data_IF_195404696503
#
_entry.id   IF_195404696503
#
_cell.length_a   1.000
_cell.length_b   1.000
_cell.length_c   1.000
_cell.angle_alpha   90.00
_cell.angle_beta   90.00
_cell.angle_gamma   90.00
#
_symmetry.space_group_name_H-M   'P 1'
#
loop_
_entity.id
_entity.type
_entity.pdbx_description
1 polymer ?
#
# COMPACT_ATOMS: atom_id res chain seq x y z
N UNK A 1 -3.15 22.51 4.85
CA UNK A 1 -2.79 21.18 4.76
C UNK A 1 -4.14 20.38 4.15
N UNK A 2 -3.36 19.98 2.65
CA UNK A 2 -3.95 18.74 1.64
C UNK A 2 -3.53 17.18 1.85
N UNK A 3 -4.55 16.90 1.54
CA UNK A 3 -3.92 15.54 1.24
C UNK A 3 -4.10 14.45 0.25
N UNK A 4 -3.54 14.44 -0.54
CA UNK A 4 -3.35 13.35 -1.63
C UNK A 4 -3.38 11.58 -1.32
N UNK A 5 -4.95 11.13 -2.13
CA UNK A 5 -4.75 9.56 -1.73
C UNK A 5 -3.98 8.89 -3.13
N UNK A 6 -3.27 8.16 -3.29
CA UNK A 6 -2.07 7.60 -4.75
C UNK A 6 -2.86 6.03 -4.77
N UNK A 7 -2.88 5.54 -5.81
CA UNK A 7 -3.19 4.37 -5.60
C UNK A 7 -2.75 3.70 -7.20
N UNK A 8 -1.61 2.94 -6.93
CA UNK A 8 -1.18 2.00 -7.82
C UNK A 8 -2.21 0.85 -8.51
N UNK A 9 -1.82 0.98 -9.73
CA UNK A 9 -3.31 0.32 -10.74
C UNK A 9 -2.47 -0.35 -11.26
N UNK A 10 -3.05 -1.84 -11.82
CA UNK A 10 -2.63 -2.63 -12.87
C UNK A 10 -3.41 -3.83 -13.32
N UNK A 11 -4.36 -3.84 -14.32
CA UNK A 11 -5.65 -4.57 -14.75
C UNK A 11 -6.32 -4.68 -13.33
N UNK A 12 -7.24 -3.69 -12.74
CA UNK A 12 -8.08 -3.71 -11.57
C UNK A 12 -9.29 -3.62 -12.23
N UNK A 13 -9.64 -3.71 -12.92
CA UNK A 13 -11.36 -3.16 -13.42
C UNK A 13 -12.37 -3.51 -12.73
N UNK A 14 -12.46 -4.55 -12.06
CA UNK A 14 -13.23 -5.79 -11.02
C UNK A 14 -13.31 -4.38 -9.59
N UNK A 15 -12.11 -3.63 -9.31
CA UNK A 15 -12.26 -3.52 -7.92
C UNK A 15 -11.55 -2.01 -7.63
N UNK A 16 -11.04 -1.22 -9.17
CA UNK A 16 -10.98 0.23 -8.53
C UNK A 16 -11.90 1.01 -8.33
N UNK A 17 -13.15 0.55 -8.86
CA UNK A 17 -14.42 1.31 -8.75
C UNK A 17 -14.73 1.35 -7.44
N UNK A 18 -15.02 0.44 -6.16
CA UNK A 18 -14.97 0.41 -5.17
C UNK A 18 -13.94 0.93 -4.28
N UNK A 19 -12.88 0.37 -4.46
CA UNK A 19 -11.62 1.33 -3.51
C UNK A 19 -11.88 3.26 -4.11
N UNK A 20 -11.84 3.51 -4.95
CA UNK A 20 -12.57 4.77 -5.08
C UNK A 20 -13.33 5.33 -4.75
N UNK A 21 -14.66 4.39 -4.57
CA UNK A 21 -15.59 4.84 -3.70
C UNK A 21 -15.68 4.66 -2.29
N UNK A 22 -14.81 3.86 -1.94
CA UNK A 22 -14.36 4.20 -0.57
C UNK A 22 -13.78 5.29 -0.04
N UNK A 23 -12.77 5.76 -0.90
CA UNK A 23 -12.00 6.66 -0.61
C UNK A 23 -13.00 8.78 -1.19
N UNK A 24 -13.87 8.18 -1.61
CA UNK A 24 -14.90 8.94 -1.41
C UNK A 24 -15.96 9.50 -0.41
N UNK A 25 -16.02 8.24 0.43
CA UNK A 25 -16.80 8.42 1.67
C UNK A 25 -15.86 8.67 2.80
N UNK A 26 -15.06 8.80 2.86
CA UNK A 26 -13.82 9.16 4.02
C UNK A 26 -14.16 10.86 4.62
N UNK A 27 -14.89 10.35 6.17
CA UNK A 27 -14.85 11.91 7.00
C UNK A 27 -13.82 13.06 6.41
N UNK A 28 -13.18 13.37 6.67
CA UNK A 28 -12.00 14.09 5.63
C UNK A 28 -11.79 13.58 3.84
N UNK A 29 -12.39 14.24 3.57
CA UNK A 29 -12.41 13.97 1.54
C UNK A 29 -11.03 14.29 1.49
N UNK A 30 -10.44 13.77 1.01
CA UNK A 30 -8.96 13.97 -0.38
C UNK A 30 -9.09 15.03 -0.88
N UNK A 31 -8.37 16.18 -1.03
CA UNK A 31 -8.15 16.79 -2.10
C UNK A 31 -7.90 16.20 -3.50
N UNK A 32 -6.68 15.21 -3.53
CA UNK A 32 -7.09 14.62 -4.75
C UNK A 32 -6.69 13.11 -4.70
N UNK A 33 -7.68 12.77 -5.38
CA UNK A 33 -7.45 11.27 -5.65
C UNK A 33 -6.58 10.96 -7.00
N UNK A 34 -5.47 10.16 -6.98
CA UNK A 34 -4.46 10.01 -7.97
C UNK A 34 -4.07 8.64 -8.05
N UNK A 35 -4.95 8.01 -9.63
CA UNK A 35 -4.21 6.88 -9.83
C UNK A 35 -3.35 6.46 -10.82
N UNK A 36 -2.61 5.68 -10.27
CA UNK A 36 -1.50 5.34 -10.83
C UNK A 36 -1.02 4.35 -12.03
N UNK A 37 -1.61 4.17 -13.13
CA UNK A 37 -2.45 3.17 -14.01
C UNK A 37 -0.69 2.50 -14.75
N UNK A 38 -0.57 1.77 -14.23
CA UNK A 38 0.71 0.96 -14.71
C UNK A 38 0.73 0.16 -16.44
N UNK A 39 -0.27 0.76 -17.17
CA UNK A 39 0.17 0.41 -18.46
C UNK A 39 -1.18 -1.02 -18.20
N UNK A 40 -2.71 -0.50 -17.51
CA UNK A 40 -3.16 -1.54 -17.95
C UNK A 40 -4.09 -1.95 -19.60
N UNK A 41 -4.48 -3.25 -19.65
CA UNK A 41 -4.95 -3.34 -21.03
C UNK A 41 -6.78 -3.45 -20.93
N UNK A 42 -7.20 -3.78 -19.51
CA UNK A 42 -8.38 -3.25 -19.14
C UNK A 42 -9.01 -2.44 -19.02
N UNK A 43 -10.38 -2.00 -18.39
CA UNK A 43 -10.99 -0.95 -17.89
C UNK A 43 -10.72 -0.46 -17.16
N UNK A 44 -9.50 -0.97 -16.17
CA UNK A 44 -9.14 -0.11 -15.07
C UNK A 44 -8.91 2.05 -15.25
N UNK A 45 -8.33 2.34 -15.78
CA UNK A 45 -8.16 3.58 -16.46
C UNK A 45 -9.61 4.32 -16.86
N UNK A 46 -10.46 3.98 -17.35
CA UNK A 46 -11.48 4.59 -17.71
C UNK A 46 -12.14 4.33 -16.35
N UNK A 47 -12.63 3.51 -15.85
CA UNK A 47 -13.15 3.35 -14.82
C UNK A 47 -12.99 4.17 -13.61
N UNK A 48 -11.72 4.72 -13.09
CA UNK A 48 -10.91 5.57 -12.81
C UNK A 48 -11.72 7.30 -12.90
N UNK A 49 -11.17 7.15 -14.28
CA UNK A 49 -11.96 8.81 -15.09
C UNK A 49 -13.00 8.76 -14.86
N UNK A 50 -13.95 7.68 -14.52
CA UNK A 50 -15.63 7.61 -14.77
C UNK A 50 -15.98 7.95 -13.19
N UNK A 51 -15.49 7.56 -11.85
CA UNK A 51 -15.26 7.84 -10.57
C UNK A 51 -14.79 9.40 -10.21
N UNK A 52 -14.31 10.13 -11.32
CA UNK A 52 -13.54 11.31 -11.09
C UNK A 52 -12.18 11.55 -10.19
N UNK A 53 -11.41 10.38 -10.43
CA UNK A 53 -10.20 10.35 -10.19
C UNK A 53 -9.43 11.07 -11.29
N UNK A 54 -7.95 11.66 -11.00
CA UNK A 54 -6.90 11.90 -12.00
C UNK A 54 -6.06 10.38 -12.20
N UNK A 55 -5.95 10.21 -13.33
CA UNK A 55 -5.16 9.65 -13.90
C UNK A 55 -4.02 9.61 -14.82
N UNK A 56 -2.85 8.91 -13.75
CA UNK A 56 -1.53 9.43 -14.41
C UNK A 56 -0.97 7.92 -14.64
N UNK A 57 -0.98 7.65 -16.61
CA UNK A 57 -0.50 6.52 -17.01
C UNK A 57 0.97 6.34 -17.21
N UNK A 58 1.85 5.35 -17.33
CA UNK A 58 3.14 4.87 -17.02
C UNK A 58 3.52 3.39 -17.35
N UNK A 59 4.21 3.70 -17.89
CA UNK A 59 5.29 1.70 -18.52
C UNK A 59 5.21 0.98 -17.08
N UNK A 60 4.74 0.07 -17.38
CA UNK A 60 4.74 -1.23 -16.14
C UNK A 60 6.40 -1.67 -16.45
N UNK A 61 6.95 -1.33 -15.05
CA UNK A 61 7.69 -1.68 -14.52
C UNK A 61 7.50 -2.04 -13.01
N UNK A 62 6.95 -2.53 -12.63
CA UNK A 62 6.69 -2.96 -10.87
C UNK A 62 5.96 -1.69 -9.99
N UNK A 63 5.85 -2.18 -8.78
CA UNK A 63 5.27 -1.54 -7.66
C UNK A 63 6.16 -0.11 -7.42
N UNK A 64 7.76 -0.73 -7.07
CA UNK A 64 7.98 0.63 -6.42
C UNK A 64 8.45 1.65 -7.33
N UNK A 65 8.31 1.61 -8.54
CA UNK A 65 8.38 2.56 -9.59
C UNK A 65 6.80 3.58 -9.58
N UNK A 66 5.76 2.51 -9.80
CA UNK A 66 4.07 3.26 -9.89
C UNK A 66 4.56 3.86 -8.71
N UNK A 67 4.85 3.55 -7.63
CA UNK A 67 4.88 4.48 -5.31
C UNK A 67 5.28 5.56 -6.03
N UNK A 68 6.54 5.22 -6.45
CA UNK A 68 7.39 6.74 -6.72
C UNK A 68 7.18 8.03 -7.88
N UNK A 69 6.88 7.38 -8.68
CA UNK A 69 5.51 8.01 -9.83
C UNK A 69 4.35 8.89 -9.18
N UNK A 70 3.82 8.31 -8.13
CA UNK A 70 2.50 8.62 -7.48
C UNK A 70 2.86 9.58 -6.33
N UNK A 71 3.83 9.64 -5.85
CA UNK A 71 4.48 10.46 -4.97
C UNK A 71 5.32 11.66 -5.68
N UNK A 72 5.70 11.44 -6.39
CA UNK A 72 6.39 13.00 -7.49
C UNK A 72 5.20 13.68 -8.38
N UNK A 73 3.82 12.97 -8.81
CA UNK A 73 2.58 13.41 -9.42
C UNK A 73 2.04 13.96 -8.37
N UNK A 74 1.61 13.75 -7.05
CA UNK A 74 1.28 14.35 -5.89
C UNK A 74 1.11 15.34 -5.38
N UNK A 75 -0.11 16.31 -5.23
CA UNK A 75 -0.29 17.76 -5.26
C UNK A 75 -0.23 17.65 -3.86
N UNK A 76 -0.38 17.32 -2.70
CA UNK A 76 -0.58 17.01 -1.14
C UNK A 76 0.08 17.05 -0.08
N UNK A 77 0.25 18.20 0.82
CA UNK A 77 1.03 18.25 1.70
C UNK A 77 1.40 16.62 2.57
N UNK A 78 0.24 15.93 2.22
CA UNK A 78 0.30 14.46 3.11
C UNK A 78 -0.20 13.65 2.09
N UNK A 79 0.84 12.84 1.54
CA UNK A 79 0.32 11.80 0.67
C UNK A 79 -0.04 10.41 0.87
N UNK A 80 -0.88 9.68 0.95
CA UNK A 80 -1.55 8.72 1.53
C UNK A 80 -1.60 7.62 0.34
N UNK A 81 -0.78 6.13 0.93
CA UNK A 81 -1.00 4.95 -0.38
C UNK A 81 -2.50 4.10 0.47
N UNK A 82 -2.95 3.75 -1.02
CA UNK A 82 -4.19 2.49 -0.58
C UNK A 82 -3.91 1.41 -1.93
N UNK A 83 -3.86 0.10 -2.06
CA UNK A 83 -4.17 -0.68 -2.93
C UNK A 83 -5.45 -0.53 -3.73
N UNK A 84 -5.46 -1.06 -5.40
CA UNK A 84 -6.65 -0.81 -6.12
C UNK A 84 -7.66 -1.72 -5.95
N UNK A 85 -7.28 -2.71 -4.76
CA UNK A 85 -8.21 -3.73 -4.39
C UNK A 85 -8.57 -3.52 -2.78
N UNK A 86 -8.47 -2.26 -2.66
CA UNK A 86 -8.34 -1.81 -1.34
C UNK A 86 -9.02 -0.68 -0.82
N UNK A 87 -10.60 -1.33 0.36
CA UNK A 87 -11.27 -0.87 0.99
C UNK A 87 -10.91 0.39 2.61
N UNK A 88 -10.65 1.83 2.30
CA UNK A 88 -10.52 2.31 3.38
C UNK A 88 -11.31 2.22 4.37
N UNK A 89 -11.14 2.80 5.41
CA UNK A 89 -12.80 2.76 6.27
C UNK A 89 -13.01 4.55 6.57
N UNK A 90 -14.12 4.75 7.03
CA UNK A 90 -14.55 6.03 6.95
C UNK A 90 -13.91 6.95 7.50
N UNK A 91 -13.00 6.91 8.73
CA UNK A 91 -12.23 7.56 9.40
C UNK A 91 -10.46 7.37 9.47
N UNK A 92 -10.21 6.56 8.28
CA UNK A 92 -8.94 6.85 7.64
C UNK A 92 -7.82 7.84 7.77
N UNK A 93 -8.33 8.67 6.32
CA UNK A 93 -7.68 9.99 6.82
C UNK A 93 -7.59 11.28 7.89
N UNK A 94 -8.68 11.06 8.62
CA UNK A 94 -9.03 11.62 10.02
C UNK A 94 -7.56 11.00 11.04
N UNK A 95 -7.61 9.18 10.43
CA UNK A 95 -6.73 9.30 11.96
C UNK A 95 -5.08 9.04 11.35
N UNK A 96 -5.05 9.48 9.94
CA UNK A 96 -3.73 9.80 9.11
C UNK A 96 -3.27 11.03 10.09
N UNK A 97 -4.16 11.99 10.02
CA UNK A 97 -3.94 13.31 9.68
C UNK A 97 -3.71 13.37 11.74
N UNK A 98 -4.54 13.30 12.27
CA UNK A 98 -4.14 13.07 13.43
C UNK A 98 -2.77 12.66 14.48
N UNK A 99 -2.21 11.57 13.31
CA UNK A 99 -1.11 10.87 13.92
C UNK A 99 0.06 11.96 12.88
N UNK A 100 0.10 12.40 11.68
CA UNK A 100 1.05 13.15 11.63
C UNK A 100 1.05 14.72 11.90
N UNK A 101 0.15 14.92 12.59
CA UNK A 101 0.27 16.45 13.20
C UNK A 101 1.34 16.43 14.45
N UNK A 102 1.42 14.87 14.98
CA UNK A 102 1.90 14.76 16.53
C UNK A 102 3.67 15.40 16.64
N UNK A 103 4.49 15.74 17.15
CA UNK A 103 5.86 16.69 17.18
C UNK A 103 6.64 15.51 16.45
N UNK A 104 7.37 15.66 15.30
CA UNK A 104 8.41 15.10 15.36
C UNK A 104 8.14 13.96 13.89
N UNK A 105 6.69 13.62 13.98
CA UNK A 105 6.04 12.36 13.25
C UNK A 105 6.57 12.95 11.58
N UNK A 106 6.99 11.76 10.80
CA UNK A 106 7.53 11.26 9.64
C UNK A 106 6.37 10.84 8.95
N UNK A 107 6.19 9.39 9.44
CA UNK A 107 5.27 8.76 8.93
C UNK A 107 4.21 7.88 9.59
N UNK A 108 3.09 7.85 9.54
CA UNK A 108 1.97 6.77 10.32
C UNK A 108 1.87 5.49 8.98
N UNK A 109 1.31 4.14 9.25
CA UNK A 109 1.35 3.49 8.54
C UNK A 109 0.04 2.50 9.51
N UNK A 110 -0.38 1.58 8.94
CA UNK A 110 -1.67 0.78 9.68
C UNK A 110 -2.12 -0.75 9.58
N UNK A 111 -2.20 -1.15 9.90
CA UNK A 111 -2.45 -3.27 9.44
C UNK A 111 -3.48 -2.51 8.22
N UNK A 112 -3.75 -4.11 7.83
CA UNK A 112 -4.54 -4.60 7.00
C UNK A 112 -5.51 -6.10 7.45
N UNK A 113 -6.51 -5.78 7.04
CA UNK A 113 -7.62 -7.23 7.19
C UNK A 113 -7.58 -7.64 5.37
N UNK A 114 -8.14 -9.00 5.62
CA UNK A 114 -8.50 -9.58 4.13
C UNK A 114 -9.86 -10.42 4.47
N UNK A 115 -10.49 -10.11 3.32
CA UNK A 115 -11.81 -11.05 3.62
C UNK A 115 -11.69 -12.51 3.98
N UNK A 116 -13.01 -12.84 4.21
CA UNK A 116 -12.79 -14.60 4.05
C UNK A 116 -12.45 -15.39 3.44
N UNK A 117 -11.18 -16.37 2.91
CA UNK A 117 -10.96 -16.68 2.23
C UNK A 117 -11.90 -17.68 1.83
N UNK A 118 -11.51 -18.58 0.63
CA UNK A 118 -11.99 -19.88 0.60
C UNK A 118 -11.13 -21.25 1.82
N UNK A 119 -12.21 -22.19 1.90
CA UNK A 119 -11.79 -23.11 2.87
C UNK A 119 -9.49 -23.20 3.03
N UNK A 120 -9.19 -23.69 1.42
CA UNK A 120 -7.84 -23.42 1.28
C UNK A 120 -6.69 -22.20 1.94
N UNK A 121 -7.77 -21.26 1.77
CA UNK A 121 -6.52 -20.04 2.46
C UNK A 121 -7.03 -19.42 4.15
N UNK A 122 -7.79 -20.58 4.82
CA UNK A 122 -7.89 -20.23 6.31
C UNK A 122 -6.84 -19.62 7.00
N UNK A 123 -6.03 -20.41 6.85
CA UNK A 123 -4.43 -20.07 7.34
C UNK A 123 -3.78 -18.68 7.42
N UNK A 124 -3.90 -18.36 6.16
CA UNK A 124 -3.87 -17.34 5.51
C UNK A 124 -4.40 -16.33 5.83
N UNK A 125 -5.60 -16.65 5.84
CA UNK A 125 -6.86 -15.62 6.46
C UNK A 125 -6.51 -15.30 8.24
N UNK A 126 -6.06 -16.11 8.80
CA UNK A 126 -5.96 -16.15 10.41
C UNK A 126 -4.77 -15.54 10.85
N UNK A 127 -3.82 -15.31 10.08
CA UNK A 127 -2.72 -15.38 10.40
C UNK A 127 -2.62 -13.51 9.62
N UNK A 128 -3.52 -13.19 8.75
CA UNK A 128 -2.92 -11.40 8.58
C UNK A 128 -4.33 -11.07 9.56
N UNK A 129 -5.35 -11.61 9.74
CA UNK A 129 -6.34 -10.76 10.42
C UNK A 129 -5.98 -10.71 11.93
N UNK A 130 -5.43 -11.58 12.67
CA UNK A 130 -4.76 -12.07 13.81
C UNK A 130 -3.48 -11.79 14.00
N UNK A 131 -2.62 -12.42 13.55
CA UNK A 131 -1.29 -12.35 13.96
C UNK A 131 -0.94 -11.33 13.40
N UNK A 132 -0.97 -11.05 11.94
CA UNK A 132 -0.06 -9.85 11.43
C UNK A 132 -0.86 -8.54 12.21
N UNK A 133 -1.58 -7.79 13.12
CA UNK A 133 -1.63 -6.56 13.97
C UNK A 133 -0.41 -6.74 15.16
N UNK A 134 -0.85 -8.14 15.59
CA UNK A 134 0.46 -8.20 16.64
C UNK A 134 1.59 -8.21 16.67
N UNK A 135 2.40 -8.80 15.35
CA UNK A 135 3.43 -8.80 14.84
C UNK A 135 3.58 -7.38 14.10
N UNK A 136 3.22 -6.30 13.62
CA UNK A 136 3.37 -4.79 13.40
C UNK A 136 3.46 -4.50 14.58
N UNK A 137 2.79 -4.67 15.78
CA UNK A 137 2.35 -3.86 16.68
C UNK A 137 3.99 -4.20 17.76
N UNK A 138 4.43 -5.04 17.92
CA UNK A 138 5.77 -5.79 18.12
C UNK A 138 6.84 -5.10 17.66
N UNK A 139 6.75 -5.37 16.38
CA UNK A 139 8.00 -5.03 15.22
C UNK A 139 8.03 -3.51 15.49
N UNK A 140 6.88 -2.88 15.47
CA UNK A 140 7.44 -1.26 15.71
C UNK A 140 7.43 -0.84 17.17
N UNK A 141 7.34 -1.41 18.17
CA UNK A 141 7.85 -1.10 19.66
C UNK A 141 9.67 -1.34 19.31
N UNK A 142 9.95 -2.24 18.78
CA UNK A 142 11.46 -2.35 18.17
C UNK A 142 12.03 -1.74 17.43
N UNK A 143 11.44 -0.31 17.04
CA UNK A 143 11.86 0.43 16.05
C UNK A 143 11.72 -0.42 14.30
N UNK A 144 11.26 -1.08 14.47
CA UNK A 144 10.95 -2.12 12.95
C UNK A 144 10.01 -1.72 12.51
N UNK A 145 9.84 -1.23 11.46
CA UNK A 145 8.41 -0.43 10.64
C UNK A 145 8.21 -1.00 9.36
N UNK A 146 7.21 -2.97 9.86
CA UNK A 146 6.70 -3.81 8.75
C UNK A 146 5.58 -3.28 9.03
N UNK A 147 5.14 -2.39 7.33
CA UNK A 147 3.60 -1.65 7.13
C UNK A 147 3.63 -2.54 5.25
N UNK A 148 2.27 -2.87 5.37
CA UNK A 148 2.11 -2.79 3.84
C UNK A 148 1.63 -1.67 3.44
N UNK A 149 2.27 -1.39 1.37
CA UNK A 149 2.06 -0.05 0.90
C UNK A 149 0.72 0.04 0.69
N UNK A 150 -0.33 -0.75 1.23
CA UNK A 150 -1.85 -0.28 1.15
C UNK A 150 -2.19 0.42 2.26
N UNK A 151 -1.74 0.50 3.39
CA UNK A 151 -1.84 1.58 4.11
C UNK A 151 -0.55 1.91 5.01
N UNK A 152 0.24 3.32 4.15
CA UNK A 152 0.94 3.95 4.35
C UNK A 152 0.44 5.29 4.12
N UNK A 153 0.86 6.57 4.69
CA UNK A 153 1.18 7.92 4.87
C UNK A 153 2.19 8.64 5.54
N UNK A 154 2.71 9.78 5.01
CA UNK A 154 3.16 10.62 5.22
C UNK A 154 2.98 12.14 4.79
N UNK A 155 4.03 13.23 5.28
CA UNK A 155 4.77 14.26 4.80
C UNK A 155 5.45 14.19 3.22
N UNK A 156 4.41 14.74 2.55
CA UNK A 156 5.47 14.80 1.51
C UNK A 156 6.72 15.48 0.79
N UNK A 157 7.12 16.44 1.78
CA UNK A 157 8.27 16.96 1.87
C UNK A 157 9.38 16.03 2.41
N UNK A 158 8.70 15.11 3.52
CA UNK A 158 9.67 14.79 3.90
C UNK A 158 10.30 13.24 3.31
N UNK A 159 8.77 12.39 2.54
CA UNK A 159 9.21 11.29 1.73
C UNK A 159 10.06 11.71 0.46
N UNK A 160 9.93 13.18 -0.06
CA UNK A 160 10.92 13.42 -1.22
C UNK A 160 12.24 13.75 0.00
N UNK A 161 12.73 14.06 0.82
CA UNK A 161 13.56 14.46 1.58
C UNK A 161 14.97 13.26 1.94
N UNK A 162 14.12 11.97 2.11
CA UNK A 162 14.12 10.92 1.99
C UNK A 162 14.98 9.74 1.45
N UNK A 163 14.36 10.86 0.12
CA UNK A 163 14.76 9.30 -1.50
C UNK A 163 14.10 8.61 -1.94
N UNK A 164 12.40 9.01 -1.31
CA UNK A 164 11.24 8.43 -1.84
C UNK A 164 11.43 6.59 -1.80
N UNK A 165 10.64 6.42 -2.68
CA UNK A 165 10.56 4.59 -3.05
C UNK A 165 11.34 4.86 -4.17
N UNK A 166 12.07 3.16 -3.58
CA UNK A 166 12.96 2.11 -4.37
C UNK A 166 12.66 1.75 -5.71
N UNK A 167 12.68 2.93 -6.84
CA UNK A 167 12.45 2.28 -7.83
C UNK A 167 13.00 0.87 -8.78
N UNK A 168 13.68 0.03 -8.46
CA UNK A 168 14.57 -1.11 -9.25
C UNK A 168 13.45 -2.09 -7.84
N UNK A 169 13.15 -1.77 -6.83
CA UNK A 169 12.80 -3.10 -6.06
C UNK A 169 11.25 -3.13 -6.61
N UNK A 170 11.32 -4.88 -6.68
CA UNK A 170 10.13 -5.75 -7.09
C UNK A 170 9.05 -6.28 -6.09
N UNK A 171 9.82 -5.67 -4.77
CA UNK A 171 9.07 -6.05 -3.59
C UNK A 171 9.78 -5.62 -2.11
N UNK A 172 9.15 -5.61 -0.99
CA UNK A 172 9.41 -4.94 0.22
C UNK A 172 10.29 -3.31 -0.35
N UNK A 173 9.84 -2.57 -0.95
CA UNK A 173 9.69 -1.43 -1.34
C UNK A 173 8.98 -0.35 -0.41
N UNK A 174 7.91 -0.68 0.63
CA UNK A 174 7.11 -0.06 1.42
C UNK A 174 7.84 -0.14 2.91
N UNK A 175 8.51 -1.38 2.98
CA UNK A 175 9.72 -1.23 4.05
C UNK A 175 10.66 -0.63 3.78
N UNK A 176 11.29 -0.42 2.77
CA UNK A 176 12.32 0.32 2.69
C UNK A 176 11.90 2.00 2.41
N UNK A 177 11.39 2.23 1.94
CA UNK A 177 10.05 3.60 2.03
C UNK A 177 10.01 4.39 3.93
N UNK A 178 9.54 3.15 4.62
CA UNK A 178 9.44 3.44 5.93
C UNK A 178 10.83 3.81 6.73
N UNK A 179 11.55 2.91 6.44
CA UNK A 179 13.33 2.59 6.60
C UNK A 179 13.92 4.46 6.45
N UNK A 180 13.26 4.99 5.48
CA UNK A 180 14.20 5.90 4.65
C UNK A 180 13.56 7.18 5.64
N UNK A 181 11.86 6.94 5.77
CA UNK A 181 11.11 7.76 6.33
C UNK A 181 11.66 7.69 7.89
N UNK A 182 12.24 7.54 8.47
CA UNK A 182 12.45 6.90 9.78
C UNK A 182 14.14 7.70 10.14
N UNK A 183 14.53 8.23 9.09
CA UNK A 183 16.07 9.18 9.22
C UNK A 183 15.17 10.70 9.10
N UNK A 184 14.68 10.96 9.27
CA UNK A 184 13.54 12.38 8.85
C UNK A 184 12.25 12.86 9.91
N UNK A 185 12.15 11.79 10.26
CA UNK A 185 10.99 11.90 12.19
C UNK A 185 11.05 10.64 12.56
N UNK A 186 9.94 10.55 13.44
CA UNK A 186 8.98 8.97 13.70
C UNK A 186 8.45 8.66 12.53
N UNK A 187 8.49 7.34 12.34
CA UNK A 187 7.58 6.29 12.07
C UNK A 187 6.35 5.98 13.24
N UNK A 188 5.01 5.69 12.84
CA UNK A 188 4.44 5.63 13.57
C UNK A 188 3.29 4.38 13.22
N UNK A 189 3.24 3.62 14.07
CA UNK A 189 2.03 2.11 13.82
C UNK A 189 1.28 2.63 14.16
N UNK A 190 -0.60 2.83 13.63
CA UNK A 190 -1.38 3.33 14.13
C UNK A 190 -2.24 1.93 14.07
N UNK A 191 -2.27 1.07 15.77
CA UNK A 191 -2.93 -0.48 15.58
C UNK A 191 -3.98 0.04 15.34
N UNK A 192 -5.35 0.88 15.27
CA UNK A 192 -6.91 1.08 15.33
C UNK A 192 -6.79 1.78 13.48
N UNK A 193 -5.89 1.70 12.90
CA UNK A 193 -6.22 2.43 11.19
C UNK A 193 -6.05 0.95 10.27
N UNK A 194 -6.88 -0.28 9.97
CA UNK A 194 -7.21 -1.31 9.42
C UNK A 194 -7.34 -0.98 7.99
N UNK A 195 -7.06 -1.71 6.81
CA UNK A 195 -7.71 -1.23 5.48
C UNK A 195 -8.26 -2.85 4.92
N UNK A 196 -9.15 -2.91 4.40
CA UNK A 196 -9.40 -4.27 4.18
C UNK A 196 -9.30 -4.82 2.65
N UNK A 197 -8.32 -5.00 2.44
CA UNK A 197 -7.59 -5.77 0.94
C UNK A 197 -8.78 -6.94 0.74
N UNK A 198 -8.73 -6.99 -0.41
CA UNK A 198 -9.36 -8.44 -1.19
C UNK A 198 -9.37 -10.13 -0.92
N UNK A 199 -8.12 -9.80 -0.71
CA UNK A 199 -7.67 -11.61 0.23
C UNK A 199 -7.11 -12.60 -1.19
N UNK A 200 -7.30 -11.44 -2.33
CA UNK A 200 -7.13 -12.76 -3.89
C UNK A 200 -5.67 -13.33 -3.41
N UNK A 201 -4.75 -13.15 -2.75
CA UNK A 201 -3.41 -13.85 -2.50
C UNK A 201 -3.79 -14.25 -1.42
N UNK A 202 -4.41 -14.81 -0.42
CA UNK A 202 -5.11 -15.96 0.41
C UNK A 202 -5.10 -17.59 -0.25
N UNK A 203 -5.82 -17.11 -1.71
CA UNK A 203 -6.23 -18.38 -2.90
C UNK A 203 -4.97 -19.23 -3.29
N UNK A 204 -3.55 -18.64 -2.74
CA UNK A 204 -2.59 -19.46 -3.21
C UNK A 204 -1.81 -20.21 -1.75
N UNK A 205 -2.59 -19.51 -1.08
CA UNK A 205 -2.88 -20.62 0.29
C UNK A 205 -1.55 -20.16 0.97
N UNK A 206 -0.67 -21.38 1.97
CA UNK A 206 0.34 -21.06 2.68
C UNK A 206 1.53 -20.64 1.82
N UNK A 207 1.50 -21.07 0.77
CA UNK A 207 2.69 -20.59 -0.05
C UNK A 207 3.37 -19.17 -0.13
N UNK A 208 2.33 -18.27 -0.09
CA UNK A 208 2.99 -16.94 0.00
C UNK A 208 3.83 -16.82 0.89
N UNK A 209 3.62 -17.06 2.12
CA UNK A 209 4.54 -17.12 3.43
C UNK A 209 5.72 -17.45 3.51
N UNK A 210 6.17 -18.63 3.39
CA UNK A 210 8.06 -18.67 2.92
C UNK A 210 8.31 -17.54 1.80
N UNK A 211 7.97 -17.16 0.99
CA UNK A 211 8.06 -16.25 -0.19
C UNK A 211 8.42 -15.08 0.62
N UNK A 212 7.28 -14.20 1.05
CA UNK A 212 7.48 -13.32 1.89
C UNK A 212 9.04 -13.15 2.69
N UNK A 213 9.07 -14.48 4.02
CA UNK A 213 9.98 -14.74 4.59
C UNK A 213 11.46 -14.54 3.90
N UNK A 214 11.59 -15.87 2.42
CA UNK A 214 12.48 -15.35 1.75
C UNK A 214 12.83 -14.39 1.65
N UNK A 215 12.34 -13.12 0.86
CA UNK A 215 12.25 -11.99 0.55
C UNK A 215 12.76 -10.97 1.31
N UNK A 216 12.18 -10.97 2.64
CA UNK A 216 13.02 -10.11 3.82
C UNK A 216 13.83 -10.65 4.19
N UNK A 217 14.52 -12.13 3.87
CA UNK A 217 15.63 -12.65 4.40
C UNK A 217 16.54 -11.91 3.22
N UNK A 218 16.70 -12.08 2.38
CA UNK A 218 17.36 -11.38 1.12
C UNK A 218 17.67 -10.30 1.03
N UNK A 219 16.56 -9.23 1.47
CA UNK A 219 16.46 -7.91 1.59
C UNK A 219 17.27 -7.54 3.40
N UNK A 220 17.46 -7.97 3.78
CA UNK A 220 18.23 -7.73 5.51
C UNK A 220 19.33 -8.59 5.14
N UNK A 221 19.81 -9.24 4.27
CA UNK A 221 20.95 -9.95 4.22
C UNK A 221 22.08 -9.45 3.14
N UNK A 222 21.61 -8.95 1.81
CA UNK A 222 22.17 -8.40 1.01
C UNK A 222 22.12 -6.69 0.77
N UNK A 223 20.82 -5.93 1.30
CA UNK A 223 20.36 -4.81 0.84
C UNK A 223 19.44 -4.81 -0.58
N UNK A 224 18.77 -5.68 -0.96
CA UNK A 224 18.87 -5.87 -2.44
C UNK A 224 17.29 -6.60 -2.44
N UNK A 225 16.22 -5.81 -3.30
CA UNK A 225 15.05 -6.65 -3.19
C UNK A 225 14.50 -6.95 -4.76
N UNK A 226 15.22 -6.58 -5.82
CA UNK A 226 15.42 -6.84 -7.35
C UNK A 226 15.35 -7.98 -7.71
N UNK A 227 15.71 -9.09 -7.22
CA UNK A 227 15.80 -10.31 -7.37
C UNK A 227 14.37 -11.13 -7.36
N UNK A 228 13.58 -10.73 -6.34
CA UNK A 228 12.12 -11.19 -5.86
C UNK A 228 11.27 -10.58 -6.07
N UNK A 229 10.66 -11.43 -7.16
CA UNK A 229 8.80 -10.95 -7.48
C UNK A 229 8.11 -11.88 -6.70
N UNK A 230 7.25 -11.32 -6.35
CA UNK A 230 5.49 -12.00 -6.44
C UNK A 230 5.15 -12.25 -7.60
N UNK A 231 4.56 -13.57 -7.76
CA UNK A 231 3.72 -13.74 -9.30
C UNK A 231 2.68 -13.06 -8.84
N UNK A 232 2.56 -12.73 -10.87
CA UNK A 232 1.09 -11.92 -10.86
C UNK A 232 0.05 -12.82 -11.19
N UNK A 233 -0.62 -12.85 -10.05
CA UNK A 233 -1.73 -13.58 -9.64
C UNK A 233 -3.18 -13.30 -10.67
N UNK A 234 -3.08 -12.06 -11.13
CA UNK A 234 -3.83 -11.49 -12.22
C UNK A 234 -3.89 -12.40 -13.93
N UNK A 235 -2.93 -12.81 -14.04
CA UNK A 235 -2.74 -13.66 -15.43
C UNK A 235 -2.94 -14.99 -15.13
N UNK A 236 -3.40 -15.70 -13.91
CA UNK A 236 -4.03 -16.83 -13.75
C UNK A 236 -5.31 -16.83 -13.56
N UNK A 237 -6.01 -15.67 -13.64
CA UNK A 237 -7.62 -16.22 -13.94
C UNK A 237 -8.37 -15.61 -15.27
N UNK A 238 -7.36 -15.18 -16.12
CA UNK A 238 -8.08 -14.85 -17.45
C UNK A 238 -7.87 -16.35 -18.42
N UNK A 239 -7.63 -17.69 -17.61
CA UNK A 239 -7.38 -19.08 -18.17
C UNK A 239 -8.57 -20.05 -17.63
N UNK A 240 -9.55 -19.67 -17.09
CA UNK A 240 -10.64 -20.21 -16.54
C UNK A 240 -11.37 -20.04 -17.28
#
# INVERSE_FOLDING_TARGET
>A
MTISVVIPAYNEEEYIGKTIESVKKLTIIPDEILIVDGGSTDKTASIAQSYGAKVLSIPHRGIGFARQQGLEAATGDIVAFTDADTLVPFDWTEKIISTLKQPNVSAVYGGYKVTKPSWKGFLYWAFINFGNPILFQITSAFGLHIGGGQNIAFWRKKAVESGGFPVDFKSVEDYEMLRRLKTVGRVIYHPHNFVLSSGRRGEEGIGSIPRTIRGMWLYFTTGKADTFTFPDIRETTTKK
#
